data_IF_999796694308
#
_entry.id   IF_999796694308
#
_cell.length_a   1.000
_cell.length_b   1.000
_cell.length_c   1.000
_cell.angle_alpha   90.00
_cell.angle_beta   90.00
_cell.angle_gamma   90.00
#
_symmetry.space_group_name_H-M   'P 1'
#
loop_
_entity.id
_entity.type
_entity.pdbx_description
1 polymer ?
#
# COMPACT_ATOMS: atom_id res chain seq x y z
N UNK A 1 -15.37 -4.40 21.08
CA UNK A 1 -14.08 -4.31 21.37
C UNK A 1 -13.78 -3.48 22.49
N UNK A 2 -13.45 -4.56 24.00
CA UNK A 2 -13.37 -3.66 25.20
C UNK A 2 -11.84 -3.25 25.02
N UNK A 3 -11.44 -1.91 25.42
CA UNK A 3 -9.93 -1.26 25.14
C UNK A 3 -8.72 -2.43 25.53
N UNK A 4 -9.09 -3.53 25.01
CA UNK A 4 -7.47 -4.28 24.87
C UNK A 4 -6.73 -4.33 23.70
N UNK A 5 -5.88 -5.41 23.96
CA UNK A 5 -4.83 -5.44 22.80
C UNK A 5 -5.57 -6.02 21.29
N UNK A 6 -5.25 -6.17 20.52
CA UNK A 6 -5.75 -7.07 19.34
C UNK A 6 -4.59 -7.86 18.92
N UNK A 7 -5.42 -9.22 18.79
CA UNK A 7 -3.85 -10.43 18.87
C UNK A 7 -3.79 -10.45 17.20
N UNK A 8 -3.04 -10.03 16.66
CA UNK A 8 -2.40 -10.31 15.10
C UNK A 8 -2.12 -11.68 14.93
N UNK A 9 -2.94 -12.77 13.81
CA UNK A 9 -2.16 -13.55 12.95
C UNK A 9 -1.82 -13.45 11.44
N UNK A 10 -0.85 -14.07 11.59
CA UNK A 10 -0.30 -13.86 9.94
C UNK A 10 -0.10 -14.88 9.39
N UNK A 11 -0.75 -14.59 8.05
CA UNK A 11 -1.23 -15.76 6.71
C UNK A 11 0.44 -14.96 5.89
N UNK A 12 1.36 -15.78 6.56
CA UNK A 12 2.37 -16.37 5.79
C UNK A 12 3.83 -16.15 5.96
N UNK A 13 4.83 -16.14 5.96
CA UNK A 13 5.93 -16.12 5.90
C UNK A 13 6.75 -14.94 4.87
N UNK A 14 5.76 -14.23 3.62
CA UNK A 14 6.61 -13.48 2.88
C UNK A 14 7.48 -12.40 3.59
N UNK A 15 8.15 -12.25 2.93
CA UNK A 15 9.46 -11.39 3.36
C UNK A 15 8.53 -9.68 3.90
N UNK A 16 7.72 -9.06 2.91
CA UNK A 16 7.51 -7.70 3.21
C UNK A 16 6.92 -7.81 5.07
N UNK A 17 6.11 -9.25 5.35
CA UNK A 17 5.30 -9.27 6.72
C UNK A 17 6.60 -9.44 7.60
N UNK A 18 7.54 -10.56 7.46
CA UNK A 18 8.88 -10.60 7.98
C UNK A 18 9.85 -9.93 8.39
N UNK A 19 10.21 -8.59 7.44
CA UNK A 19 11.42 -7.75 7.34
C UNK A 19 10.26 -6.13 7.80
N UNK A 20 9.24 -6.00 7.68
CA UNK A 20 8.47 -5.16 8.03
C UNK A 20 7.11 -4.79 8.53
N UNK A 21 6.37 -5.63 8.48
CA UNK A 21 4.88 -5.72 9.27
C UNK A 21 5.17 -6.36 10.68
N UNK A 22 5.31 -7.56 10.45
CA UNK A 22 5.56 -7.92 11.82
C UNK A 22 6.71 -7.19 12.92
N UNK A 23 7.34 -6.80 12.52
CA UNK A 23 8.50 -5.66 14.00
C UNK A 23 7.59 -4.30 14.03
N UNK A 24 7.23 -4.05 13.12
CA UNK A 24 5.99 -2.94 13.40
C UNK A 24 5.12 -2.38 14.21
N UNK A 25 4.16 -3.60 13.88
CA UNK A 25 3.22 -4.26 14.57
C UNK A 25 3.57 -4.64 16.55
N UNK A 26 4.40 -5.36 16.41
CA UNK A 26 5.17 -5.71 17.34
C UNK A 26 5.70 -4.17 18.81
N UNK A 27 5.77 -3.17 18.07
CA UNK A 27 6.18 -2.01 18.13
C UNK A 27 5.25 -1.39 18.94
N UNK A 28 3.60 -1.52 17.76
CA UNK A 28 2.49 -0.35 17.79
C UNK A 28 1.92 -0.98 19.29
N UNK A 29 1.67 0.16 19.70
CA UNK A 29 0.26 0.32 21.09
C UNK A 29 -0.79 -0.38 21.02
N UNK A 30 -1.00 -1.50 21.48
CA UNK A 30 -2.20 -2.40 21.44
C UNK A 30 -2.23 -2.90 20.65
N UNK A 31 -1.05 -3.97 20.24
CA UNK A 31 -1.29 -5.03 19.18
C UNK A 31 0.34 -6.03 19.61
N UNK A 32 -0.43 -7.46 19.32
CA UNK A 32 0.31 -8.56 19.54
C UNK A 32 0.44 -9.76 18.56
N UNK A 33 1.68 -9.43 17.99
CA UNK A 33 1.27 -10.45 17.07
C UNK A 33 1.47 -12.07 17.84
N UNK A 34 0.51 -12.81 17.58
CA UNK A 34 0.68 -14.04 18.42
C UNK A 34 0.79 -15.39 17.77
N UNK A 35 -0.17 -15.41 16.53
CA UNK A 35 0.35 -16.42 15.56
C UNK A 35 0.90 -16.36 14.14
N UNK A 36 1.41 -16.92 13.64
CA UNK A 36 2.09 -17.01 12.03
C UNK A 36 1.67 -18.24 11.60
N UNK A 37 1.20 -18.51 10.09
CA UNK A 37 1.28 -19.55 9.40
C UNK A 37 1.59 -19.69 7.77
N UNK A 38 2.15 -20.93 7.62
CA UNK A 38 2.78 -20.97 6.19
C UNK A 38 1.83 -22.55 5.91
N UNK A 39 2.01 -22.53 4.74
CA UNK A 39 1.82 -23.94 3.80
C UNK A 39 2.65 -24.88 4.38
N UNK A 40 4.00 -24.64 4.65
CA UNK A 40 5.25 -25.41 5.03
C UNK A 40 5.75 -25.14 6.76
N UNK A 41 4.98 -26.18 8.06
CA UNK A 41 4.57 -26.19 8.93
C UNK A 41 6.08 -25.49 9.87
N UNK A 42 7.43 -26.27 9.04
CA UNK A 42 8.50 -26.28 9.56
C UNK A 42 9.24 -24.55 9.34
N UNK A 43 8.89 -24.53 8.10
CA UNK A 43 9.12 -23.21 7.94
C UNK A 43 8.57 -21.93 8.88
N UNK A 44 7.11 -22.09 8.97
CA UNK A 44 6.29 -21.05 9.85
C UNK A 44 7.12 -21.53 11.40
N UNK A 45 7.25 -22.21 11.82
CA UNK A 45 7.57 -22.64 13.55
C UNK A 45 9.33 -22.25 13.04
N UNK A 46 9.85 -21.90 12.51
CA UNK A 46 11.49 -21.52 12.45
C UNK A 46 11.17 -19.60 12.48
N UNK A 47 10.40 -19.49 11.44
CA UNK A 47 9.87 -17.59 11.63
C UNK A 47 9.06 -17.03 12.74
N UNK A 48 8.10 -18.01 13.62
CA UNK A 48 7.96 -18.01 14.62
C UNK A 48 9.23 -17.69 15.75
N UNK A 49 9.85 -19.00 16.01
CA UNK A 49 11.33 -18.52 16.67
C UNK A 49 11.94 -17.70 16.61
N UNK A 50 12.64 -17.33 15.15
CA UNK A 50 12.98 -16.29 14.82
C UNK A 50 12.38 -14.47 15.58
N UNK A 51 11.27 -14.55 15.23
CA UNK A 51 10.22 -13.12 15.78
C UNK A 51 9.93 -13.07 16.99
N UNK A 52 9.94 -13.85 17.97
CA UNK A 52 9.57 -14.43 18.98
C UNK A 52 7.85 -14.83 18.64
N UNK A 53 7.20 -14.91 17.82
CA UNK A 53 5.99 -15.19 18.04
C UNK A 53 5.16 -16.59 18.44
N UNK A 54 4.07 -16.67 19.60
CA UNK A 54 4.37 -17.60 20.49
C UNK A 54 3.82 -19.10 19.77
N UNK A 55 2.88 -18.83 18.56
CA UNK A 55 2.34 -19.93 17.95
C UNK A 55 2.91 -19.88 16.29
N UNK A 56 2.86 -21.31 15.81
CA UNK A 56 3.01 -21.19 14.43
C UNK A 56 2.03 -22.82 13.70
N UNK A 57 1.37 -21.97 12.66
CA UNK A 57 0.30 -23.15 11.83
C UNK A 57 0.71 -23.41 11.25
N UNK A 58 0.80 -24.90 10.41
CA UNK A 58 0.64 -25.67 9.58
C UNK A 58 -0.61 -25.11 8.95
N UNK A 59 -0.66 -25.04 7.21
CA UNK A 59 -1.51 -23.86 6.87
C UNK A 59 -2.62 -22.46 7.14
N UNK A 60 -3.10 -22.00 6.29
CA UNK A 60 -3.92 -20.98 7.07
C UNK A 60 -4.81 -21.13 7.64
N UNK A 61 -6.41 -21.80 7.36
CA UNK A 61 -7.22 -22.67 8.39
C UNK A 61 -7.22 -22.59 9.59
N UNK A 62 -5.94 -23.39 9.48
CA UNK A 62 -5.52 -23.89 11.25
C UNK A 62 -5.15 -22.46 12.09
N UNK A 63 -4.86 -21.08 11.34
CA UNK A 63 -4.79 -20.05 12.11
C UNK A 63 -6.09 -19.58 12.07
N UNK A 64 -6.28 -19.57 11.75
CA UNK A 64 -8.14 -19.18 10.72
C UNK A 64 -8.77 -19.60 12.05
N UNK A 65 -8.73 -20.81 12.31
CA UNK A 65 -9.71 -21.71 13.51
C UNK A 65 -9.05 -21.06 14.95
N UNK A 66 -8.04 -20.87 14.98
CA UNK A 66 -7.24 -20.41 16.30
C UNK A 66 -7.90 -19.27 17.03
N UNK A 67 -9.28 -19.38 18.49
CA UNK A 67 -9.82 -18.81 18.95
C UNK A 67 -8.90 -17.34 19.83
N UNK A 68 -7.24 -17.42 19.60
CA UNK A 68 -6.47 -16.26 20.01
C UNK A 68 -6.01 -15.23 19.06
N UNK A 69 -7.00 -15.58 18.09
CA UNK A 69 -6.41 -14.01 16.34
C UNK A 69 -7.78 -13.66 16.73
N UNK A 70 -7.25 -11.98 16.79
CA UNK A 70 -9.18 -11.23 16.03
C UNK A 70 -8.80 -10.54 14.85
N UNK A 71 -7.56 -10.46 14.26
CA UNK A 71 -7.22 -10.08 13.33
C UNK A 71 -6.27 -10.75 12.52
N UNK A 72 -6.26 -10.40 11.24
CA UNK A 72 -4.94 -11.12 10.10
C UNK A 72 -4.62 -10.08 9.08
N UNK A 73 -3.41 -10.44 9.05
CA UNK A 73 -2.65 -9.69 8.25
C UNK A 73 -2.49 -10.45 6.98
N UNK A 74 -2.51 -10.23 5.78
CA UNK A 74 -2.78 -10.98 4.34
C UNK A 74 -1.86 -10.73 3.54
N UNK A 75 -0.14 -11.06 3.57
CA UNK A 75 0.71 -10.94 2.52
C UNK A 75 1.12 -11.97 1.29
N UNK A 76 -0.39 -12.66 0.97
CA UNK A 76 -0.06 -13.40 0.09
C UNK A 76 0.33 -12.87 -1.40
N UNK A 77 0.84 -13.47 -2.56
CA UNK A 77 0.38 -13.20 -3.93
C UNK A 77 -1.24 -12.18 -3.70
N UNK A 78 -0.99 -11.91 -5.19
CA UNK A 78 -2.21 -11.12 -5.53
C UNK A 78 -3.91 -12.01 -5.67
N UNK A 79 -3.47 -12.87 -6.35
CA UNK A 79 -4.42 -13.81 -6.76
C UNK A 79 -5.30 -14.70 -5.39
N UNK A 80 -3.95 -14.64 -4.80
CA UNK A 80 -5.05 -15.57 -2.89
C UNK A 80 -5.74 -14.29 -2.16
N UNK A 81 -5.33 -13.15 -1.81
CA UNK A 81 -6.33 -12.28 -1.17
C UNK A 81 -7.56 -12.02 -0.98
N UNK A 82 -8.18 -12.36 -2.11
CA UNK A 82 -10.06 -12.31 -2.20
C UNK A 82 -10.10 -14.05 -1.25
N UNK A 83 -9.71 -14.72 -2.03
CA UNK A 83 -10.04 -16.05 -1.39
C UNK A 83 -10.00 -15.93 0.45
N UNK A 84 -8.63 -15.71 0.90
CA UNK A 84 -8.01 -15.89 2.12
C UNK A 84 -8.72 -14.79 2.78
N UNK A 85 -8.67 -13.45 2.34
CA UNK A 85 -10.21 -12.60 2.72
C UNK A 85 -11.22 -12.92 3.21
N UNK A 86 -11.79 -13.57 2.62
CA UNK A 86 -13.39 -14.30 2.70
C UNK A 86 -13.42 -15.46 3.60
N UNK A 87 -12.31 -16.30 3.66
CA UNK A 87 -12.04 -16.87 4.52
C UNK A 87 -11.91 -16.46 5.99
N UNK A 88 -10.70 -15.52 5.85
CA UNK A 88 -11.00 -15.02 7.55
C UNK A 88 -12.13 -13.93 7.81
N UNK A 89 -12.85 -13.42 6.91
CA UNK A 89 -14.11 -13.10 7.17
C UNK A 89 -15.19 -13.63 7.90
N UNK A 90 -14.94 -15.21 7.23
CA UNK A 90 -16.14 -16.29 7.73
C UNK A 90 -15.86 -16.29 9.24
N UNK A 91 -14.41 -16.58 9.24
CA UNK A 91 -13.93 -17.17 10.31
C UNK A 91 -14.02 -16.12 11.50
N UNK A 92 -14.50 -14.96 11.39
CA UNK A 92 -14.68 -13.92 12.24
C UNK A 92 -14.15 -13.17 12.62
N UNK A 93 -12.69 -12.98 11.75
CA UNK A 93 -11.14 -12.41 11.65
C UNK A 93 -11.55 -10.92 11.17
N UNK A 94 -10.96 -9.99 11.92
CA UNK A 94 -10.73 -8.59 11.27
C UNK A 94 -9.51 -8.96 9.69
N UNK A 95 -9.51 -8.07 9.00
CA UNK A 95 -8.76 -8.19 8.12
C UNK A 95 -7.70 -6.98 7.63
N UNK A 96 -6.61 -7.26 7.73
CA UNK A 96 -5.38 -6.14 6.98
C UNK A 96 -4.90 -7.02 5.52
N UNK A 97 -5.62 -6.45 4.48
CA UNK A 97 -4.67 -7.35 3.24
C UNK A 97 -3.83 -6.23 2.62
N UNK A 98 -2.79 -6.90 1.98
CA UNK A 98 -1.90 -6.39 1.40
C UNK A 98 -2.29 -5.72 -0.13
N UNK A 99 -1.93 -4.79 -0.61
CA UNK A 99 -2.23 -4.36 -1.80
C UNK A 99 -1.48 -4.66 -2.95
N UNK A 100 -2.44 -4.82 -4.09
CA UNK A 100 -3.91 -4.45 -4.59
C UNK A 100 -4.62 -5.41 -3.78
N UNK A 101 -5.70 -4.80 -3.66
CA UNK A 101 -6.71 -5.72 -2.59
C UNK A 101 -7.17 -6.36 -3.39
N UNK A 102 -7.50 -6.74 -4.51
CA UNK A 102 -8.08 -7.87 -5.62
C UNK A 102 -7.60 -8.32 -6.83
N UNK A 103 -7.32 -8.85 -7.69
CA UNK A 103 -6.95 -8.95 -9.10
C UNK A 103 -8.17 -7.97 -9.94
N UNK A 104 -9.49 -8.02 -9.22
CA UNK A 104 -10.79 -7.69 -10.25
C UNK A 104 -11.48 -6.74 -9.56
N UNK A 105 -12.48 -5.50 -9.94
CA UNK A 105 -13.35 -4.91 -8.63
C UNK A 105 -14.21 -5.21 -8.33
N UNK A 106 -14.40 -6.90 -9.17
CA UNK A 106 -16.14 -7.77 -8.48
C UNK A 106 -15.55 -8.90 -7.53
N UNK A 107 -13.62 -9.06 -7.40
CA UNK A 107 -13.61 -9.65 -6.35
C UNK A 107 -13.47 -8.82 -5.00
N UNK A 108 -13.09 -7.56 -5.54
CA UNK A 108 -12.82 -6.58 -4.01
C UNK A 108 -14.36 -6.84 -3.86
N UNK A 109 -15.60 -5.92 -4.50
CA UNK A 109 -16.89 -6.38 -3.70
C UNK A 109 -17.41 -7.37 -2.99
N UNK A 110 -17.12 -8.45 -3.70
CA UNK A 110 -16.88 -9.61 -2.69
C UNK A 110 -16.34 -9.49 -1.22
N UNK A 111 -15.43 -8.99 -1.22
CA UNK A 111 -14.51 -9.13 -0.51
C UNK A 111 -15.47 -8.45 0.83
N UNK A 112 -15.81 -6.87 0.37
CA UNK A 112 -16.13 -6.04 1.27
C UNK A 112 -17.35 -6.73 1.45
N UNK A 113 -17.85 -7.19 0.98
CA UNK A 113 -19.63 -7.64 1.61
C UNK A 113 -19.05 -8.77 2.51
N UNK A 114 -18.64 -9.98 2.18
CA UNK A 114 -18.01 -10.97 3.01
C UNK A 114 -17.68 -10.79 4.39
N UNK A 115 -16.79 -9.57 4.42
CA UNK A 115 -16.59 -8.88 6.00
C UNK A 115 -17.91 -7.59 6.17
N UNK A 116 -18.63 -7.28 5.58
CA UNK A 116 -19.31 -6.74 5.93
C UNK A 116 -20.74 -7.15 6.91
N UNK A 117 -20.94 -8.56 6.07
CA UNK A 117 -21.63 -9.60 6.52
C UNK A 117 -21.58 -10.37 7.38
N UNK A 118 -20.44 -10.33 7.67
CA UNK A 118 -19.87 -11.15 9.07
C UNK A 118 -19.70 -9.54 10.21
N UNK A 119 -19.35 -8.75 10.03
CA UNK A 119 -19.10 -7.54 10.95
C UNK A 119 -18.21 -7.80 11.30
N UNK A 120 -16.99 -7.50 10.75
CA UNK A 120 -15.39 -7.52 10.45
C UNK A 120 -15.23 -6.60 9.57
N UNK A 121 -13.95 -5.98 9.97
CA UNK A 121 -13.43 -4.92 9.45
C UNK A 121 -12.29 -5.70 8.37
N UNK A 122 -12.51 -4.45 6.89
CA UNK A 122 -11.74 -5.09 5.75
C UNK A 122 -10.57 -3.73 5.86
N UNK A 123 -9.31 -3.69 5.81
CA UNK A 123 -8.48 -2.71 5.42
C UNK A 123 -7.48 -3.04 4.19
N UNK A 124 -7.23 -2.43 3.37
CA UNK A 124 -6.36 -2.40 2.26
C UNK A 124 -5.22 -1.56 2.60
N UNK A 125 -3.56 -2.48 2.69
CA UNK A 125 -2.25 -1.85 2.99
C UNK A 125 -1.96 -0.53 2.70
N UNK A 126 -2.01 0.23 1.93
CA UNK A 126 -1.76 1.23 1.91
C UNK A 126 -0.98 2.06 3.36
N UNK A 127 0.04 1.88 3.45
CA UNK A 127 0.24 2.39 4.55
C UNK A 127 0.93 4.00 4.51
N UNK A 128 1.78 4.81 3.40
CA UNK A 128 1.62 5.73 2.80
C UNK A 128 0.47 6.84 3.36
N UNK A 129 -0.63 6.41 3.38
CA UNK A 129 -2.02 6.86 4.04
C UNK A 129 -1.72 7.29 5.36
N UNK A 130 -1.22 6.44 5.96
CA UNK A 130 -1.20 6.84 7.28
C UNK A 130 0.11 7.59 7.86
N UNK A 131 0.85 8.12 6.92
CA UNK A 131 2.36 8.55 7.47
C UNK A 131 2.02 10.26 7.97
N UNK A 132 2.53 10.45 8.33
CA UNK A 132 2.17 12.28 8.65
C UNK A 132 2.52 13.66 7.66
N UNK A 133 3.53 12.68 6.82
CA UNK A 133 3.75 13.33 5.44
C UNK A 133 2.67 13.94 4.78
N UNK A 134 1.91 12.58 4.54
CA UNK A 134 0.42 12.70 3.95
C UNK A 134 -0.45 13.24 4.29
N UNK A 135 -0.46 13.43 5.91
CA UNK A 135 -1.48 14.57 6.69
C UNK A 135 -1.01 15.74 6.42
N UNK A 136 0.37 15.93 6.71
CA UNK A 136 0.60 17.79 6.56
C UNK A 136 0.39 17.70 4.78
N UNK A 137 0.20 16.75 3.91
CA UNK A 137 0.00 17.41 2.51
C UNK A 137 -1.41 17.57 2.25
N UNK A 138 -2.24 16.98 2.91
CA UNK A 138 -3.83 17.28 3.30
C UNK A 138 -4.24 18.28 3.88
N UNK A 139 -3.31 18.35 4.72
CA UNK A 139 -3.66 19.60 5.25
C UNK A 139 -3.39 21.02 4.66
N UNK A 140 -1.92 21.01 3.77
CA UNK A 140 -1.76 21.87 3.04
C UNK A 140 -2.72 21.97 1.43
N UNK A 141 -3.28 21.08 0.66
CA UNK A 141 -4.02 20.82 -0.07
C UNK A 141 -5.70 21.97 0.84
N UNK A 142 -5.93 21.19 1.57
CA UNK A 142 -7.24 21.47 2.39
C UNK A 142 -7.52 23.26 2.91
N UNK A 143 -6.48 23.66 3.62
CA UNK A 143 -5.99 25.43 3.68
C UNK A 143 -5.81 25.92 2.61
N UNK A 144 -5.94 25.30 1.45
CA UNK A 144 -5.82 26.26 -0.40
C UNK A 144 -4.77 26.69 -0.46
N UNK A 145 -3.38 26.47 0.82
CA UNK A 145 -1.73 26.74 0.28
C UNK A 145 -1.72 27.14 -1.30
N UNK A 146 -2.64 25.74 -2.05
CA UNK A 146 -1.58 26.10 -2.64
C UNK A 146 -2.92 26.28 -4.26
N UNK A 147 -4.12 26.62 -3.44
CA UNK A 147 -5.33 27.07 -4.44
C UNK A 147 -5.98 25.59 -4.98
N UNK A 148 -6.75 25.53 -5.80
CA UNK A 148 -7.58 24.38 -6.27
C UNK A 148 -6.41 23.29 -6.65
N UNK A 149 -6.51 22.34 -6.63
CA UNK A 149 -5.55 21.29 -7.14
C UNK A 149 -6.39 20.82 -8.57
N UNK A 150 -5.11 21.11 -9.65
CA UNK A 150 -5.54 20.86 -10.95
C UNK A 150 -5.05 19.86 -11.90
N UNK A 151 -4.08 19.83 -11.11
CA UNK A 151 -2.89 18.00 -11.78
C UNK A 151 -2.81 17.36 -10.94
N UNK A 152 -2.38 16.40 -10.73
CA UNK A 152 -1.53 15.05 -10.19
C UNK A 152 -0.23 14.40 -11.02
N UNK A 153 0.85 14.54 -10.85
CA UNK A 153 2.44 13.87 -11.20
C UNK A 153 2.32 12.34 -10.56
N UNK A 154 2.99 11.29 -11.10
CA UNK A 154 3.50 10.50 -10.20
C UNK A 154 4.04 9.95 -10.91
N UNK A 155 5.55 9.41 -10.55
CA UNK A 155 6.30 8.14 -10.87
C UNK A 155 6.77 7.53 -9.71
N UNK A 156 6.61 6.15 -9.96
CA UNK A 156 7.01 4.78 -9.22
C UNK A 156 7.37 4.33 -9.87
N UNK A 157 9.26 3.54 -10.02
CA UNK A 157 9.84 2.72 -10.79
C UNK A 157 10.74 2.17 -9.46
N UNK A 158 11.28 0.61 -10.01
CA UNK A 158 12.64 -0.21 -9.84
C UNK A 158 12.63 -1.52 -10.89
N UNK A 159 13.47 -1.67 -10.64
CA UNK A 159 14.51 -3.09 -11.29
C UNK A 159 14.29 -3.87 -10.46
N UNK A 160 13.27 -5.10 -11.60
CA UNK A 160 13.38 -6.71 -11.46
C UNK A 160 12.84 -7.34 -12.04
N UNK A 161 13.81 -8.21 -12.59
CA UNK A 161 13.91 -9.10 -14.46
C UNK A 161 13.74 -10.85 -13.50
N UNK A 162 14.13 -10.90 -12.40
CA UNK A 162 13.93 -12.26 -11.84
C UNK A 162 12.76 -13.27 -12.01
N UNK A 163 12.69 -14.06 -12.77
CA UNK A 163 11.86 -14.98 -13.43
C UNK A 163 10.96 -15.40 -12.20
N UNK A 164 11.51 -15.91 -10.87
CA UNK A 164 11.27 -16.21 -9.69
C UNK A 164 10.91 -15.58 -9.03
N UNK A 165 10.61 -14.09 -9.16
CA UNK A 165 9.91 -13.11 -8.25
C UNK A 165 8.29 -13.25 -8.54
N UNK A 166 7.39 -12.99 -7.71
CA UNK A 166 5.84 -13.41 -7.83
C UNK A 166 5.38 -12.53 -8.41
N UNK A 167 6.01 -11.05 -8.52
CA UNK A 167 5.74 -9.85 -9.88
C UNK A 167 6.02 -9.90 -10.92
N UNK A 168 6.94 -10.81 -11.32
CA UNK A 168 6.82 -11.07 -12.51
C UNK A 168 6.23 -12.15 -13.34
N UNK A 169 5.17 -12.88 -12.46
CA UNK A 169 3.88 -14.29 -13.14
C UNK A 169 2.55 -13.21 -12.76
N UNK A 170 2.49 -13.31 -13.91
CA UNK A 170 1.05 -12.84 -14.69
C UNK A 170 -0.10 -13.43 -13.55
N UNK A 171 -0.41 -14.98 -13.51
CA UNK A 171 -1.05 -15.37 -12.74
C UNK A 171 -0.87 -15.25 -11.14
N UNK A 172 -0.16 -15.13 -10.98
CA UNK A 172 -0.04 -14.16 -9.17
C UNK A 172 -0.55 -13.29 -9.08
N UNK A 173 -0.56 -12.16 -10.36
CA UNK A 173 -1.16 -10.63 -10.43
C UNK A 173 -0.33 -10.35 -10.23
N UNK A 174 1.39 -10.22 -11.07
CA UNK A 174 2.05 -9.81 -11.64
C UNK A 174 1.98 -8.89 -12.11
N UNK A 175 3.17 -7.69 -12.19
CA UNK A 175 2.85 -6.51 -13.50
C UNK A 175 3.34 -5.06 -12.12
N UNK A 176 3.62 -4.25 -13.14
CA UNK A 176 4.04 -3.21 -12.26
C UNK A 176 2.65 -1.80 -11.79
N UNK A 177 1.97 -2.19 -12.96
CA UNK A 177 0.42 -1.61 -12.68
C UNK A 177 -0.25 -2.25 -11.21
N UNK A 178 0.05 -3.75 -11.06
CA UNK A 178 -0.57 -4.36 -9.77
C UNK A 178 0.59 -3.83 -8.55
N UNK A 179 1.76 -3.89 -8.69
CA UNK A 179 2.75 -3.64 -7.46
C UNK A 179 2.75 -2.48 -7.05
N UNK A 180 3.16 -1.30 -8.33
CA UNK A 180 3.26 0.21 -7.84
C UNK A 180 2.39 1.10 -8.44
N UNK A 181 2.06 0.80 -9.79
CA UNK A 181 1.13 1.50 -10.01
C UNK A 181 -0.56 1.90 -9.38
N UNK A 182 -1.24 1.26 -8.94
CA UNK A 182 -2.07 1.22 -7.83
C UNK A 182 -1.98 2.32 -6.59
N UNK A 183 -0.49 2.45 -6.19
CA UNK A 183 -0.18 3.57 -5.39
C UNK A 183 -0.55 4.90 -6.08
N UNK A 184 0.26 5.32 -6.88
CA UNK A 184 -0.63 6.42 -8.28
C UNK A 184 -1.91 6.77 -8.34
N UNK A 185 -2.59 5.28 -8.51
CA UNK A 185 -4.02 5.55 -8.75
C UNK A 185 -4.87 5.89 -7.51
N UNK A 186 -4.47 4.79 -6.68
CA UNK A 186 -5.00 5.18 -5.15
C UNK A 186 -5.15 6.88 -4.00
N UNK A 187 -3.23 7.08 -4.92
CA UNK A 187 -2.87 8.75 -4.42
C UNK A 187 -4.08 9.63 -5.26
N UNK A 188 -4.41 9.64 -6.19
CA UNK A 188 -5.18 10.81 -7.46
C UNK A 188 -6.55 10.33 -6.50
N UNK A 189 -7.02 8.95 -6.44
CA UNK A 189 -8.37 8.92 -6.14
C UNK A 189 -8.55 9.64 -4.49
N UNK A 190 -7.32 9.78 -3.83
CA UNK A 190 -7.17 9.86 -2.35
C UNK A 190 -7.34 11.98 -2.06
N UNK A 191 -6.68 12.89 -3.70
CA UNK A 191 -6.35 13.95 -3.76
C UNK A 191 -7.64 14.27 -4.26
N UNK A 192 -8.39 14.05 -5.13
CA UNK A 192 -9.54 14.29 -6.08
C UNK A 192 -10.69 13.83 -4.98
N UNK A 193 -10.63 13.02 -4.19
CA UNK A 193 -11.89 12.59 -3.33
C UNK A 193 -13.21 12.10 -4.47
N UNK A 194 -12.49 11.29 -5.48
CA UNK A 194 -13.71 10.73 -6.52
C UNK A 194 -13.10 9.65 -6.99
N UNK A 195 -13.98 8.87 -8.23
CA UNK A 195 -13.30 7.83 -9.42
C UNK A 195 -12.61 8.84 -10.32
N UNK A 196 -12.13 8.20 -11.30
CA UNK A 196 -11.94 8.80 -12.61
C UNK A 196 -13.22 8.61 -13.54
N UNK A 197 -13.36 9.69 -14.42
CA UNK A 197 -14.29 9.76 -15.37
C UNK A 197 -13.85 9.39 -16.75
N UNK A 198 -12.84 9.32 -16.75
CA UNK A 198 -11.87 8.51 -18.33
C UNK A 198 -10.53 8.28 -18.00
N UNK A 199 -10.58 7.23 -18.74
CA UNK A 199 -8.59 6.67 -18.67
C UNK A 199 -8.29 6.35 -20.17
N UNK A 200 -7.14 6.81 -20.26
CA UNK A 200 -6.15 6.50 -21.60
C UNK A 200 -4.65 5.64 -20.61
N UNK A 201 -4.70 4.96 -21.42
CA UNK A 201 -2.96 3.77 -20.88
C UNK A 201 -2.39 3.72 -22.08
N UNK A 202 -1.08 3.75 -21.43
CA UNK A 202 0.01 2.65 -23.01
C UNK A 202 0.59 1.91 -21.53
N UNK A 203 0.80 0.72 -22.23
CA UNK A 203 1.16 -0.46 -21.55
C UNK A 203 2.24 -1.35 -22.21
N UNK A 204 3.26 -1.09 -21.95
CA UNK A 204 4.03 -2.08 -22.69
C UNK A 204 4.51 -3.67 -21.51
N UNK A 205 4.62 -4.98 -22.02
CA UNK A 205 4.69 -6.09 -21.69
C UNK A 205 5.74 -6.56 -21.79
N UNK A 206 5.99 -7.28 -21.22
CA UNK A 206 7.12 -8.64 -21.43
C UNK A 206 7.14 -9.96 -22.29
N UNK A 207 7.66 -10.98 -22.51
CA UNK A 207 7.41 -12.30 -23.43
C UNK A 207 6.55 -12.79 -22.82
N UNK A 208 6.48 -12.66 -21.18
CA UNK A 208 5.41 -13.44 -20.49
C UNK A 208 3.89 -12.91 -20.49
N UNK A 209 3.65 -11.52 -20.81
CA UNK A 209 2.56 -10.94 -20.95
C UNK A 209 2.12 -9.88 -19.76
N UNK A 210 3.34 -10.14 -18.89
CA UNK A 210 3.35 -9.01 -17.69
C UNK A 210 4.21 -7.65 -17.89
N UNK A 211 2.59 -6.29 -17.18
CA UNK A 211 2.93 -5.28 -17.76
C UNK A 211 4.57 -4.62 -17.27
N UNK A 212 5.34 -4.24 -17.37
CA UNK A 212 6.69 -3.41 -16.94
C UNK A 212 6.85 -2.50 -16.68
N UNK A 213 5.68 -1.70 -18.38
CA UNK A 213 5.42 -0.20 -17.76
C UNK A 213 4.36 0.28 -18.11
N UNK A 214 3.54 0.97 -17.38
CA UNK A 214 2.28 1.52 -17.79
C UNK A 214 2.23 3.12 -17.45
N UNK A 215 1.90 3.57 -18.64
CA UNK A 215 1.95 5.40 -17.91
C UNK A 215 0.31 5.56 -18.74
N UNK A 216 -0.19 6.52 -17.72
CA UNK A 216 -1.65 6.68 -17.40
C UNK A 216 -2.35 8.25 -17.67
N UNK A 217 -3.04 8.71 -18.07
CA UNK A 217 -3.99 10.01 -17.87
C UNK A 217 -5.59 9.29 -17.43
N UNK A 218 -5.47 9.68 -16.16
CA UNK A 218 -6.93 9.47 -15.19
C UNK A 218 -7.23 10.83 -15.47
N UNK A 219 -8.71 11.30 -15.84
CA UNK A 219 -9.66 12.16 -15.83
C UNK A 219 -10.34 12.22 -14.48
N UNK A 220 -10.76 13.46 -13.97
CA UNK A 220 -11.43 14.01 -12.86
C UNK A 220 -12.17 15.32 -13.16
N UNK A 221 -13.29 15.01 -13.85
CA UNK A 221 -14.16 16.17 -14.51
C UNK A 221 -12.80 17.04 -15.21
N UNK A 222 -12.50 18.50 -14.51
CA UNK A 222 -12.27 19.47 -15.00
C UNK A 222 -10.52 18.98 -14.85
N UNK A 223 -9.95 18.66 -13.77
CA UNK A 223 -8.67 17.89 -13.36
C UNK A 223 -8.34 16.72 -14.02
N UNK A 224 -6.86 16.41 -13.70
CA UNK A 224 -6.33 15.43 -14.57
C UNK A 224 -5.19 14.76 -13.29
N UNK A 225 -4.93 13.29 -13.18
CA UNK A 225 -3.76 12.58 -12.91
C UNK A 225 -2.80 12.28 -13.89
N UNK A 226 -1.85 12.13 -14.06
CA UNK A 226 -0.75 11.48 -15.01
C UNK A 226 0.19 10.67 -13.96
N UNK A 227 0.47 9.29 -14.53
CA UNK A 227 1.23 8.53 -13.61
C UNK A 227 1.85 7.64 -14.43
N UNK A 228 3.11 7.50 -14.63
CA UNK A 228 4.02 6.34 -15.14
C UNK A 228 4.72 5.47 -14.14
N UNK A 229 4.25 3.93 -14.01
CA UNK A 229 4.94 2.68 -13.46
C UNK A 229 5.96 1.87 -13.72
N UNK A 230 6.82 1.33 -12.96
CA UNK A 230 7.98 0.23 -14.00
C UNK A 230 8.44 -0.04 -13.12
N UNK A 231 8.51 -1.43 -13.51
CA UNK A 231 9.49 -3.08 -12.95
C UNK A 231 10.86 -3.10 -14.06
N UNK A 232 10.76 -2.21 -14.79
CA UNK A 232 12.01 -1.85 -15.70
C UNK A 232 12.73 -0.96 -15.83
N UNK A 233 12.71 -0.78 -15.01
CA UNK A 233 13.46 1.37 -14.87
C UNK A 233 14.55 1.50 -13.63
N UNK A 234 15.40 2.38 -13.61
CA UNK A 234 15.84 2.57 -12.31
C UNK A 234 14.49 3.26 -11.35
N UNK A 235 15.29 2.76 -10.17
CA UNK A 235 14.37 3.27 -8.67
C UNK A 235 13.91 4.73 -8.55
N UNK A 236 12.99 5.14 -8.76
CA UNK A 236 12.47 6.19 -8.71
C UNK A 236 10.52 6.41 -7.80
N UNK A 237 10.75 7.45 -6.84
CA UNK A 237 9.65 7.53 -6.42
C UNK A 237 9.37 9.32 -6.42
N UNK A 238 8.65 9.87 -7.12
CA UNK A 238 8.18 10.95 -7.34
C UNK A 238 6.53 10.97 -7.17
N UNK A 239 5.97 12.63 -6.35
CA UNK A 239 4.72 12.93 -6.92
C UNK A 239 5.09 15.03 -6.55
N UNK A 240 4.04 15.25 -7.68
CA UNK A 240 3.61 16.39 -8.12
C UNK A 240 2.17 17.24 -7.89
N UNK A 241 2.01 18.11 -7.23
CA UNK A 241 0.57 18.29 -6.86
C UNK A 241 0.14 19.97 -7.62
N UNK A 242 0.10 19.95 -8.58
CA UNK A 242 -0.21 21.32 -9.10
C UNK A 242 -1.65 21.69 -8.50
N UNK A 243 -1.52 23.19 -8.15
CA UNK A 243 -3.04 24.00 -7.85
C UNK A 243 -2.86 25.48 -8.30
N UNK A 244 -4.17 26.21 -7.88
CA UNK A 244 -4.11 26.85 -9.41
C UNK A 244 -3.09 28.34 -8.80
N UNK A 245 -2.64 28.10 -7.34
CA UNK A 245 -1.45 29.28 -7.04
C UNK A 245 -0.52 28.61 -6.51
N UNK A 246 -0.01 27.30 -6.47
CA UNK A 246 0.82 26.96 -6.11
C UNK A 246 1.35 24.81 -6.70
N UNK A 247 2.40 24.80 -6.19
CA UNK A 247 3.11 23.40 -6.19
C UNK A 247 2.95 22.66 -5.09
N UNK A 248 2.80 21.84 -4.47
CA UNK A 248 4.02 21.16 -3.72
C UNK A 248 4.30 19.46 -4.50
N UNK A 249 5.85 19.37 -3.87
CA UNK A 249 6.54 18.30 -4.47
C UNK A 249 7.02 17.03 -3.61
N UNK A 250 6.74 16.17 -3.96
CA UNK A 250 7.48 15.00 -2.75
C UNK A 250 8.12 14.20 -3.19
N UNK A 251 9.38 13.80 -2.33
CA UNK A 251 10.40 12.80 -2.82
C UNK A 251 9.84 11.59 -2.02
N UNK A 252 10.22 10.45 -2.51
CA UNK A 252 9.61 8.84 -1.83
C UNK A 252 8.31 9.05 -1.71
N UNK A 253 7.66 9.67 -1.83
CA UNK A 253 6.05 10.00 -1.37
C UNK A 253 5.38 8.46 -0.98
N UNK A 254 5.77 7.00 -1.10
CA UNK A 254 5.31 6.00 -0.98
C UNK A 254 6.03 4.70 -0.39
N UNK A 255 6.92 4.90 -0.11
CA UNK A 255 8.06 3.80 0.23
C UNK A 255 9.12 4.34 1.47
N UNK A 256 8.83 5.79 2.01
CA UNK A 256 9.32 6.73 2.98
C UNK A 256 10.30 6.26 4.03
N UNK A 257 11.50 6.54 4.38
CA UNK A 257 12.21 5.84 4.38
C UNK A 257 12.44 5.90 6.40
N UNK A 258 12.09 5.08 7.03
CA UNK A 258 12.08 5.61 8.64
C UNK A 258 12.55 6.71 9.26
N UNK A 259 14.14 6.52 9.09
CA UNK A 259 15.21 6.90 9.25
C UNK A 259 15.46 7.91 8.91
N UNK A 260 14.77 8.75 7.88
CA UNK A 260 15.03 10.20 7.53
C UNK A 260 13.81 10.58 7.64
N UNK A 261 13.48 12.49 7.62
CA UNK A 261 13.02 13.34 7.29
C UNK A 261 11.80 13.02 5.74
N UNK A 262 10.51 13.13 5.49
CA UNK A 262 10.20 13.19 4.56
C UNK A 262 10.13 14.49 4.02
N UNK A 263 10.41 14.76 2.67
CA UNK A 263 10.70 15.79 1.70
C UNK A 263 9.62 16.51 0.97
N UNK A 264 9.27 17.79 1.59
CA UNK A 264 7.87 18.02 0.37
C UNK A 264 8.45 19.48 0.58
N UNK A 265 8.40 19.76 -0.32
CA UNK A 265 8.65 21.32 -1.21
C UNK A 265 7.32 21.98 -1.23
N UNK A 266 7.08 23.00 -0.75
CA UNK A 266 5.70 23.84 -1.34
C UNK A 266 6.34 24.97 -2.33
N UNK A 267 5.56 25.33 -3.25
CA UNK A 267 5.96 26.69 -3.89
C UNK A 267 4.74 27.26 -4.23
N UNK A 268 4.35 28.19 -3.82
CA UNK A 268 2.98 29.28 -3.97
C UNK A 268 3.41 30.66 -4.76
N UNK A 269 2.62 30.73 -5.04
CA UNK A 269 2.09 32.18 -5.60
C UNK A 269 3.24 33.33 -6.65
N UNK A 270 3.50 32.57 -7.75
CA UNK A 270 4.66 33.76 -8.53
C UNK A 270 5.72 33.23 -8.43
N UNK A 271 6.39 32.76 -7.41
CA UNK A 271 7.87 32.48 -6.99
C UNK A 271 8.42 31.36 -8.84
N UNK A 272 9.38 31.31 -8.79
CA UNK A 272 10.43 31.12 -9.90
C UNK A 272 10.65 30.15 -9.28
N UNK A 273 10.90 28.47 -9.96
CA UNK A 273 11.12 27.28 -9.33
C UNK A 273 12.56 27.55 -8.67
N UNK A 274 12.14 27.67 -7.63
CA UNK A 274 13.44 28.23 -6.30
C UNK A 274 14.34 26.94 -6.83
N UNK A 275 15.49 27.08 -6.90
CA UNK A 275 16.73 25.65 -6.94
C UNK A 275 16.67 25.58 -5.00
N UNK A 276 16.83 24.45 -4.70
CA UNK A 276 16.76 23.80 -3.55
C UNK A 276 17.31 24.37 -2.42
N UNK A 277 17.53 25.59 -2.60
CA UNK A 277 18.25 26.72 -0.98
C UNK A 277 16.96 26.91 0.15
N UNK A 278 15.68 27.03 -0.11
CA UNK A 278 15.01 26.63 0.64
C UNK A 278 14.38 25.70 1.33
N UNK A 279 14.93 25.48 2.58
CA UNK A 279 14.80 23.74 3.64
C UNK A 279 13.36 23.53 3.48
N UNK A 280 12.59 22.94 2.63
CA UNK A 280 11.51 22.86 2.72
C UNK A 280 10.84 22.23 4.31
N UNK A 281 9.75 22.33 4.90
CA UNK A 281 9.30 22.09 6.36
C UNK A 281 9.70 20.56 5.84
N UNK A 282 10.73 20.51 7.33
CA UNK A 282 11.25 18.84 7.55
C UNK A 282 10.50 18.01 8.52
N UNK A 283 9.41 17.14 7.86
CA UNK A 283 8.83 16.35 8.83
C UNK A 283 9.78 15.36 9.28
N UNK A 284 9.17 14.83 10.68
CA UNK A 284 10.34 14.02 11.48
C UNK A 284 10.11 12.60 10.71
N UNK A 285 10.95 11.68 10.98
CA UNK A 285 11.09 10.07 10.48
C UNK A 285 10.20 9.36 11.13
N UNK A 286 9.60 8.76 10.46
CA UNK A 286 8.21 8.42 11.15
C UNK A 286 8.64 6.50 10.23
N UNK A 287 7.84 5.92 11.24
CA UNK A 287 7.64 4.71 10.18
C UNK A 287 6.13 4.49 10.09
N UNK A 288 5.96 4.16 8.67
CA UNK A 288 4.29 4.18 8.07
C UNK A 288 4.33 2.16 8.15
N UNK A 289 4.43 2.03 8.65
CA UNK A 289 4.10 0.63 9.16
C UNK A 289 3.83 0.48 10.72
N UNK A 290 3.62 1.47 11.67
CA UNK A 290 2.84 1.17 13.20
C UNK A 290 1.72 1.70 12.93
#
# INVERSE_FOLDING_TARGET
MNGGVVRWGILSTANIGVRRVIPATQRAERCEVVAIASRDGERAARTAAELGIPRAHEGYDSLLSDPEVDAVYIPLPNSEHAAWTIAAARAGKHVLCEKPLAMTAAEAEEMVRACANQGVLLMEAFMYRLHPSWEAVRDLVASGRIGRVRAVQSWFSYFNDDPGNIRNVPELGGGALYDIGCYCINLSRMLFAGEPTGIEASVMRDATGTDVLTSAILAFDDDVAVFTCSTRAEPDQRVHIYGTAGRISIGIPFNIPPDRPAEITVTAGGDPPVSPASAPPTLAAADGYR
#
